data_IF_731042379033
#
_entry.id   IF_731042379033
#
_cell.length_a   1.000
_cell.length_b   1.000
_cell.length_c   1.000
_cell.angle_alpha   90.00
_cell.angle_beta   90.00
_cell.angle_gamma   90.00
#
_symmetry.space_group_name_H-M   'P 1'
#
loop_
_entity.id
_entity.type
_entity.pdbx_description
1 polymer ?
#
# COMPACT_ATOMS: atom_id res chain seq x y z
N UNK A 1 -13.90 -0.78 5.05
CA UNK A 1 -13.63 0.38 4.49
C UNK A 1 -14.94 1.55 4.77
N UNK A 2 -16.14 0.59 4.86
CA UNK A 2 -17.40 1.38 5.38
C UNK A 2 -17.20 2.07 6.22
N UNK A 3 -17.15 1.79 7.27
CA UNK A 3 -16.90 2.24 8.46
C UNK A 3 -15.63 3.37 8.75
N UNK A 4 -14.81 3.29 8.31
CA UNK A 4 -13.78 4.44 8.09
C UNK A 4 -14.18 5.49 7.13
N UNK A 5 -14.62 5.58 6.49
CA UNK A 5 -15.32 6.15 5.45
C UNK A 5 -16.48 7.23 6.20
N UNK A 6 -16.97 5.86 6.59
CA UNK A 6 -18.55 7.08 7.49
C UNK A 6 -17.78 7.85 8.90
N UNK A 7 -16.73 7.73 8.95
CA UNK A 7 -15.79 8.84 10.01
C UNK A 7 -15.92 10.31 9.64
N UNK A 8 -16.11 10.52 8.15
CA UNK A 8 -15.62 11.73 7.50
C UNK A 8 -14.92 12.62 7.97
N UNK A 9 -14.25 12.46 9.24
CA UNK A 9 -13.14 13.38 9.85
C UNK A 9 -11.57 13.32 8.80
N UNK A 10 -11.63 12.10 8.43
CA UNK A 10 -9.43 12.09 7.71
C UNK A 10 -10.17 11.34 6.76
N UNK A 11 -9.73 11.46 4.98
CA UNK A 11 -9.69 11.34 3.81
C UNK A 11 -9.25 9.88 3.71
N UNK A 12 -9.85 8.74 3.43
CA UNK A 12 -9.55 7.21 3.07
C UNK A 12 -9.11 7.11 2.15
N UNK A 13 -8.16 6.29 1.79
CA UNK A 13 -7.05 5.93 0.28
C UNK A 13 -7.13 3.98 0.50
N UNK A 14 -7.55 3.60 -0.49
CA UNK A 14 -7.44 2.23 -0.26
C UNK A 14 -6.15 2.02 -1.82
N UNK A 15 -5.21 1.46 -1.07
CA UNK A 15 -4.03 0.98 -1.88
C UNK A 15 -4.25 -0.89 -2.24
N UNK A 16 -4.96 -0.68 -3.25
CA UNK A 16 -5.23 -2.32 -4.05
C UNK A 16 -3.59 -2.83 -4.32
N UNK A 17 -3.29 -3.77 -4.23
CA UNK A 17 -1.88 -4.03 -4.64
C UNK A 17 -1.85 -4.42 -6.23
N UNK A 18 -3.01 -4.54 -7.42
CA UNK A 18 -3.06 -5.17 -8.22
C UNK A 18 -3.30 -3.41 -9.15
N UNK A 19 -3.94 -2.67 -8.24
CA UNK A 19 -4.05 -1.02 -9.33
C UNK A 19 -2.90 -0.93 -8.90
N UNK A 20 -1.88 -0.76 -7.38
CA UNK A 20 -0.88 -0.20 -7.18
C UNK A 20 0.33 -0.91 -8.23
N UNK A 21 0.57 -1.67 -8.67
CA UNK A 21 1.09 -2.84 -9.24
C UNK A 21 0.98 -2.49 -10.51
N UNK A 22 -0.29 -1.77 -11.31
CA UNK A 22 -0.21 -1.41 -12.73
C UNK A 22 0.40 -0.23 -13.09
N UNK A 23 0.10 0.72 -12.06
CA UNK A 23 0.08 2.22 -12.29
C UNK A 23 1.52 2.72 -11.72
N UNK A 24 2.23 2.07 -10.71
CA UNK A 24 3.50 2.76 -9.94
C UNK A 24 4.63 1.54 -10.27
N UNK A 25 4.11 0.15 -10.91
CA UNK A 25 4.54 -0.94 -10.56
C UNK A 25 4.87 -1.72 -11.75
N UNK A 26 4.71 -1.73 -13.03
CA UNK A 26 4.14 -2.65 -13.87
C UNK A 26 5.36 -2.90 -14.20
N UNK A 27 6.85 -3.05 -14.16
CA UNK A 27 8.25 -3.29 -14.83
C UNK A 27 8.20 -4.44 -13.95
N UNK A 28 7.34 -4.45 -12.56
CA UNK A 28 7.88 -5.57 -11.70
C UNK A 28 7.07 -7.34 -12.08
N UNK A 29 7.69 -8.10 -11.81
CA UNK A 29 7.27 -9.10 -12.42
C UNK A 29 6.60 -10.16 -11.13
N UNK A 30 6.68 -11.47 -10.91
CA UNK A 30 6.18 -11.77 -9.50
C UNK A 30 6.98 -12.91 -8.80
N UNK A 31 8.16 -12.47 -8.94
CA UNK A 31 9.66 -13.07 -8.38
C UNK A 31 9.51 -12.34 -6.82
N UNK A 32 10.12 -12.81 -5.79
CA UNK A 32 9.99 -12.75 -4.17
C UNK A 32 10.40 -11.50 -4.16
N UNK A 33 11.90 -11.06 -4.80
CA UNK A 33 12.04 -9.54 -5.00
C UNK A 33 11.23 -8.35 -5.59
N UNK A 34 11.10 -8.66 -6.10
CA UNK A 34 9.74 -7.63 -7.27
C UNK A 34 8.64 -7.87 -6.35
N UNK A 35 8.26 -8.40 -5.60
CA UNK A 35 6.86 -8.54 -4.79
C UNK A 35 7.32 -7.77 -3.26
N UNK A 36 8.19 -8.06 -2.79
CA UNK A 36 8.78 -7.09 -1.64
C UNK A 36 9.21 -5.83 -2.57
N UNK A 37 10.16 -5.16 -3.26
CA UNK A 37 9.70 -4.13 -3.39
C UNK A 37 8.31 -3.27 -4.18
N UNK A 38 7.27 -4.10 -4.18
CA UNK A 38 6.03 -3.53 -4.30
C UNK A 38 5.43 -3.03 -3.43
N UNK A 39 5.58 -4.39 -2.06
CA UNK A 39 5.03 -3.56 -0.81
C UNK A 39 5.93 -2.71 0.08
N UNK A 40 6.62 -2.58 -0.29
CA UNK A 40 7.55 -1.12 0.37
C UNK A 40 7.28 -0.29 -0.43
N UNK A 41 7.57 0.05 -2.02
CA UNK A 41 6.52 1.12 -2.17
C UNK A 41 5.35 1.57 -2.29
N UNK A 42 4.18 0.31 -2.12
CA UNK A 42 2.79 0.64 -1.47
C UNK A 42 3.35 1.24 0.56
N UNK A 43 4.16 1.04 0.65
CA UNK A 43 4.38 1.63 2.10
C UNK A 43 4.74 2.43 1.81
N UNK A 44 5.89 3.37 1.33
CA UNK A 44 6.32 4.56 0.86
C UNK A 44 4.72 5.52 0.85
N UNK A 45 4.40 5.54 -0.11
CA UNK A 45 2.92 6.10 -0.64
C UNK A 45 1.98 5.76 0.43
N UNK A 46 1.87 4.77 1.47
CA UNK A 46 1.10 4.89 2.62
C UNK A 46 1.73 5.79 3.62
N UNK A 47 3.33 5.99 4.07
CA UNK A 47 3.41 7.16 4.61
C UNK A 47 3.29 8.50 3.90
N UNK A 48 3.23 8.83 2.78
CA UNK A 48 2.69 9.84 2.18
C UNK A 48 1.53 10.49 2.44
N UNK A 49 0.14 9.48 2.65
CA UNK A 49 -1.17 9.97 2.54
C UNK A 49 -0.98 10.31 4.00
N UNK A 50 -0.07 9.15 5.62
CA UNK A 50 -0.68 9.37 6.31
C UNK A 50 0.00 10.47 6.94
N UNK A 51 1.22 11.44 6.32
CA UNK A 51 1.94 12.42 6.92
C UNK A 51 0.82 13.67 6.72
N UNK A 52 -0.19 13.54 5.56
CA UNK A 52 -0.48 14.25 4.97
C UNK A 52 -2.65 14.72 5.93
N UNK A 53 -2.51 13.63 6.85
CA UNK A 53 -3.36 13.62 7.70
C UNK A 53 -4.75 12.65 7.03
N UNK A 54 -4.47 12.14 6.11
CA UNK A 54 -5.28 10.91 5.77
C UNK A 54 -4.87 9.48 6.14
N UNK A 55 -5.62 8.55 6.16
CA UNK A 55 -5.94 7.06 6.23
C UNK A 55 -5.47 6.18 4.86
N UNK A 56 -4.45 5.42 5.10
CA UNK A 56 -3.84 4.34 3.91
C UNK A 56 -4.49 2.84 4.55
N UNK A 57 -5.41 2.24 3.74
CA UNK A 57 -5.43 0.85 3.63
C UNK A 57 -5.05 0.29 2.34
N UNK A 58 -4.13 -0.59 3.29
CA UNK A 58 -3.06 -1.19 2.12
C UNK A 58 -3.77 -2.62 2.14
N UNK A 59 -3.51 -3.06 0.75
CA UNK A 59 -4.12 -4.80 0.67
C UNK A 59 -3.24 -5.44 -0.30
N UNK A 60 -1.99 -5.67 -0.57
CA UNK A 60 -0.87 -6.17 -1.09
C UNK A 60 -1.01 -7.31 -0.80
N UNK A 61 -0.65 -8.15 -1.71
CA UNK A 61 -0.54 -9.84 -1.45
C UNK A 61 1.25 -9.82 -0.90
N UNK A 62 1.21 -9.82 0.27
CA UNK A 62 2.47 -10.51 0.98
C UNK A 62 2.06 -11.52 1.56
N UNK A 63 3.29 -12.39 0.87
CA UNK A 63 2.83 -13.74 1.46
C UNK A 63 4.19 -14.24 2.23
N UNK A 64 5.12 -13.41 2.23
CA UNK A 64 6.55 -13.78 3.32
C UNK A 64 6.39 -12.64 4.39
N UNK A 65 6.67 -13.14 5.15
CA UNK A 65 6.83 -12.67 6.77
C UNK A 65 7.76 -11.15 6.64
N UNK A 66 8.69 -11.79 6.35
CA UNK A 66 10.21 -10.69 6.72
C UNK A 66 10.05 -9.40 5.80
N UNK A 67 8.84 -9.19 5.27
CA UNK A 67 8.96 -7.41 4.51
C UNK A 67 7.93 -6.59 5.63
N UNK A 68 9.10 -6.33 6.30
CA UNK A 68 9.08 -5.12 7.56
C UNK A 68 8.77 -3.92 6.68
N UNK A 69 7.93 -3.15 5.92
CA UNK A 69 8.39 -1.80 5.83
C UNK A 69 9.31 -0.74 6.94
N UNK A 70 10.28 -0.52 6.43
CA UNK A 70 11.33 0.22 7.21
C UNK A 70 11.24 1.50 7.70
N UNK A 71 10.66 1.08 9.71
CA UNK A 71 10.21 2.36 9.87
C UNK A 71 10.60 3.80 9.44
#
# INVERSE_FOLDING_TARGET
MVRFMEMRDRPVTLLDGDIVRKNLSSELTFSKEHRDLNVTRIGFVASEITKNGGIALCAPIAPYEDVTPSK
#
